data_IF_392538170589
#
_entry.id   IF_392538170589
#
_cell.length_a   1.000
_cell.length_b   1.000
_cell.length_c   1.000
_cell.angle_alpha   90.00
_cell.angle_beta   90.00
_cell.angle_gamma   90.00
#
_symmetry.space_group_name_H-M   'P 1'
#
loop_
_entity.id
_entity.type
_entity.pdbx_description
1 polymer ?
#
# COMPACT_ATOMS: atom_id res chain seq x y z
N UNK A 1 0.42 48.83 10.34
CA UNK A 1 0.16 48.10 8.96
C UNK A 1 0.35 46.61 9.71
N UNK A 2 -0.57 45.80 9.44
CA UNK A 2 -0.20 43.89 10.09
C UNK A 2 -0.11 43.67 8.96
N UNK A 3 0.62 42.48 8.96
CA UNK A 3 0.44 41.91 7.62
C UNK A 3 -0.92 40.51 7.35
N UNK A 4 -1.41 40.51 6.61
CA UNK A 4 -2.64 39.70 6.41
C UNK A 4 -2.50 38.17 6.51
N UNK A 5 -2.61 36.95 6.89
CA UNK A 5 -2.27 35.50 6.86
C UNK A 5 -2.62 35.21 5.19
N UNK A 6 -1.74 34.67 4.75
CA UNK A 6 -1.53 34.03 3.15
C UNK A 6 -3.07 33.04 3.48
N UNK A 7 -4.34 33.19 3.24
CA UNK A 7 -4.69 31.56 3.03
C UNK A 7 -4.59 31.14 1.83
N UNK A 8 -3.56 30.03 2.05
CA UNK A 8 -3.23 28.68 1.14
C UNK A 8 -4.73 27.83 0.80
N UNK A 9 -5.59 28.53 0.69
CA UNK A 9 -6.63 27.61 -0.46
C UNK A 9 -5.69 27.48 -1.65
N UNK A 10 -4.89 26.41 -1.81
CA UNK A 10 -4.59 25.62 -2.71
C UNK A 10 -5.91 24.55 -3.43
N UNK A 11 -6.86 25.15 -3.66
CA UNK A 11 -7.96 23.93 -4.36
C UNK A 11 -7.40 22.83 -5.08
N UNK A 12 -6.92 21.48 -4.28
CA UNK A 12 -6.98 20.22 -4.60
C UNK A 12 -7.90 20.01 -5.19
N UNK A 13 -8.24 20.08 -6.59
CA UNK A 13 -9.17 19.60 -7.25
C UNK A 13 -9.44 18.19 -7.11
N UNK A 14 -8.61 17.26 -7.08
CA UNK A 14 -8.17 15.80 -7.32
C UNK A 14 -8.85 15.25 -5.77
N UNK A 15 -8.09 15.60 -4.32
CA UNK A 15 -8.34 15.18 -3.69
C UNK A 15 -9.44 15.18 -2.89
N UNK A 16 -10.55 16.59 -2.77
CA UNK A 16 -11.88 16.23 -2.56
C UNK A 16 -12.38 15.20 -2.55
N UNK A 17 -12.88 14.74 -3.81
CA UNK A 17 -13.28 13.33 -4.39
C UNK A 17 -12.71 12.11 -3.94
N UNK A 18 -11.80 12.44 -3.65
CA UNK A 18 -10.68 11.12 -3.11
C UNK A 18 -11.40 10.80 -1.64
N UNK A 19 -11.14 11.97 -1.02
CA UNK A 19 -11.73 11.46 -0.08
C UNK A 19 -12.80 11.58 0.74
N UNK A 20 -14.32 12.25 -0.04
CA UNK A 20 -15.02 11.74 -0.32
C UNK A 20 -15.61 10.15 -0.79
N UNK A 21 -15.36 9.54 -1.32
CA UNK A 21 -15.29 8.22 -1.99
C UNK A 21 -14.52 7.43 -0.77
N UNK A 22 -13.62 7.50 0.27
CA UNK A 22 -13.01 7.19 0.86
C UNK A 22 -14.03 7.35 1.99
N UNK A 23 -14.54 8.53 2.92
CA UNK A 23 -15.77 9.06 3.84
C UNK A 23 -16.51 8.71 3.75
N UNK A 24 -17.24 8.10 1.98
CA UNK A 24 -18.87 7.26 2.12
C UNK A 24 -18.55 5.57 1.68
N UNK A 25 -17.85 5.25 1.03
CA UNK A 25 -17.99 3.50 0.94
C UNK A 25 -16.43 3.41 1.44
N UNK A 26 -15.89 3.64 2.11
CA UNK A 26 -14.65 3.26 2.93
C UNK A 26 -13.47 2.77 1.75
N UNK A 27 -13.77 3.30 0.08
CA UNK A 27 -12.16 2.62 -0.05
C UNK A 27 -12.06 3.88 -1.19
N UNK A 28 -11.25 4.05 -2.42
CA UNK A 28 -11.13 4.65 -3.21
C UNK A 28 -10.17 4.11 -4.00
N UNK A 29 -10.36 3.69 -5.08
CA UNK A 29 -9.72 3.89 -6.95
C UNK A 29 -8.95 4.97 -7.20
N UNK A 30 -8.34 5.25 -7.25
CA UNK A 30 -7.29 6.28 -8.33
C UNK A 30 -6.39 5.64 -9.08
N UNK A 31 -6.83 6.13 -10.55
CA UNK A 31 -5.99 5.70 -11.66
C UNK A 31 -4.54 6.48 -11.79
N UNK A 32 -3.13 5.72 -12.32
CA UNK A 32 -2.39 6.08 -12.31
C UNK A 32 -2.27 7.71 -12.98
N UNK A 33 -2.63 8.11 -13.60
CA UNK A 33 -2.40 9.86 -14.23
C UNK A 33 -3.05 10.56 -13.33
N UNK A 34 -3.92 10.09 -12.68
CA UNK A 34 -4.47 11.26 -11.24
C UNK A 34 -3.78 10.87 -9.93
N UNK A 35 -2.96 9.94 -9.68
CA UNK A 35 -2.69 9.39 -9.14
C UNK A 35 -0.57 10.24 -9.04
N UNK A 36 -0.28 9.72 -10.12
CA UNK A 36 0.85 10.81 -10.37
C UNK A 36 1.15 11.86 -10.40
N UNK A 37 -0.24 12.78 -10.55
CA UNK A 37 -0.56 14.10 -10.46
C UNK A 37 -0.33 14.76 -9.32
N UNK A 38 -1.06 13.92 -8.51
CA UNK A 38 -0.98 14.03 -7.26
C UNK A 38 0.26 13.94 -6.31
N UNK A 39 0.83 13.06 -6.64
CA UNK A 39 2.45 12.46 -5.87
C UNK A 39 3.39 13.40 -6.82
N UNK A 40 3.07 14.00 -8.05
CA UNK A 40 3.71 15.36 -8.63
C UNK A 40 3.49 16.57 -7.80
N UNK A 41 2.70 16.62 -7.50
CA UNK A 41 1.60 18.17 -6.75
C UNK A 41 3.00 18.11 -5.43
N UNK A 42 2.65 16.94 -4.80
CA UNK A 42 3.06 16.76 -3.34
C UNK A 42 4.88 16.57 -3.21
N UNK A 43 5.40 16.40 -4.18
CA UNK A 43 6.78 15.78 -4.03
C UNK A 43 7.95 15.34 -5.54
N UNK A 44 8.85 14.76 -4.76
CA UNK A 44 9.73 14.21 -5.92
C UNK A 44 9.72 13.26 -6.27
N UNK A 45 10.04 12.44 -7.73
CA UNK A 45 9.65 11.13 -8.22
C UNK A 45 11.20 10.63 -9.25
N UNK A 46 11.92 12.02 -8.79
CA UNK A 46 13.24 11.44 -9.88
C UNK A 46 13.62 10.40 -9.81
N UNK A 47 14.00 9.63 -8.53
CA UNK A 47 14.04 7.95 -8.58
C UNK A 47 13.79 6.80 -8.93
N UNK A 48 12.59 7.38 -9.53
CA UNK A 48 11.71 6.40 -9.83
C UNK A 48 11.74 5.07 -10.67
N UNK A 49 12.99 5.16 -11.39
CA UNK A 49 13.16 4.22 -11.92
C UNK A 49 14.07 3.20 -11.24
N UNK A 50 15.02 3.81 -10.14
CA UNK A 50 15.62 3.02 -9.07
C UNK A 50 14.37 2.41 -8.31
N UNK A 51 13.46 3.44 -7.42
CA UNK A 51 12.49 2.44 -6.43
C UNK A 51 11.47 1.39 -7.64
N UNK A 52 11.57 1.23 -8.99
CA UNK A 52 10.69 -0.03 -9.47
C UNK A 52 11.81 -0.88 -9.64
N UNK A 53 12.80 -0.79 -10.17
CA UNK A 53 14.23 -1.38 -9.92
C UNK A 53 14.41 -2.44 -9.01
N UNK A 54 14.04 -1.49 -7.56
CA UNK A 54 13.82 -2.52 -6.18
C UNK A 54 13.35 -3.68 -6.14
N UNK A 55 12.12 -3.89 -7.19
CA UNK A 55 11.79 -5.15 -6.57
C UNK A 55 12.16 -6.55 -7.53
N UNK A 56 13.06 -6.39 -8.18
CA UNK A 56 13.73 -7.33 -8.72
C UNK A 56 14.40 -8.03 -7.62
N UNK A 57 14.97 -7.45 -6.42
CA UNK A 57 16.14 -8.01 -5.76
C UNK A 57 15.66 -8.41 -4.46
N UNK A 58 13.90 -8.40 -4.18
CA UNK A 58 13.48 -9.11 -3.29
C UNK A 58 13.53 -10.02 -2.87
N UNK A 59 14.19 -10.42 -1.73
CA UNK A 59 14.25 -11.70 -0.94
C UNK A 59 12.90 -12.81 -1.60
N UNK A 60 12.81 -13.94 -0.94
CA UNK A 60 11.32 -14.79 -0.81
C UNK A 60 11.19 -14.74 0.35
N UNK A 61 9.47 -14.62 0.43
CA UNK A 61 8.97 -14.60 2.60
C UNK A 61 9.22 -15.97 2.62
N UNK A 62 10.32 -16.16 3.70
CA UNK A 62 10.48 -17.48 4.31
C UNK A 62 9.00 -18.38 5.23
N UNK A 63 8.17 -17.33 5.14
CA UNK A 63 6.97 -17.54 6.24
C UNK A 63 5.91 -18.14 5.23
N UNK A 64 5.91 -17.37 4.50
CA UNK A 64 5.16 -17.98 3.01
C UNK A 64 5.49 -19.31 2.64
N UNK A 65 6.62 -19.51 2.35
CA UNK A 65 7.51 -20.58 1.71
C UNK A 65 6.82 -21.87 2.18
N UNK A 66 6.88 -21.70 3.89
CA UNK A 66 7.07 -22.79 4.82
C UNK A 66 5.57 -23.50 4.95
N UNK A 67 4.83 -22.51 4.10
CA UNK A 67 3.47 -22.83 3.99
C UNK A 67 2.95 -23.29 2.43
N UNK A 68 4.16 -23.56 1.82
CA UNK A 68 3.76 -23.71 -0.03
C UNK A 68 3.55 -23.16 -0.55
N UNK A 69 3.76 -21.43 -0.53
CA UNK A 69 3.15 -20.14 -0.94
C UNK A 69 4.07 -19.28 -1.27
N UNK A 70 4.40 -18.56 -2.17
CA UNK A 70 5.42 -17.86 -3.04
C UNK A 70 5.44 -16.66 -3.13
N UNK A 71 6.05 -15.58 -2.54
CA UNK A 71 6.02 -14.11 -2.72
C UNK A 71 7.21 -14.03 -2.66
N UNK A 72 7.69 -12.56 -2.84
CA UNK A 72 8.62 -12.10 -2.21
C UNK A 72 8.79 -10.20 -2.11
N UNK A 73 9.43 -9.82 -0.63
CA UNK A 73 8.77 -8.87 0.04
C UNK A 73 10.09 -8.12 0.60
N UNK A 74 10.18 -7.33 1.23
CA UNK A 74 11.06 -6.48 1.46
C UNK A 74 9.92 -5.49 2.94
N UNK A 75 10.31 -5.01 3.96
CA UNK A 75 9.79 -4.35 5.00
C UNK A 75 10.31 -3.05 5.24
N UNK A 76 9.50 -1.89 6.17
CA UNK A 76 10.29 -1.00 6.84
C UNK A 76 9.35 -0.86 7.50
N UNK A 77 9.52 0.63 8.32
CA UNK A 77 8.90 1.12 9.66
C UNK A 77 8.90 2.29 9.80
N UNK A 78 7.87 3.10 9.59
CA UNK A 78 8.19 4.53 9.82
C UNK A 78 7.32 5.33 10.66
N UNK A 79 7.95 6.19 11.66
CA UNK A 79 6.99 7.12 12.70
C UNK A 79 6.53 8.24 11.90
N UNK A 80 4.46 8.89 11.22
CA UNK A 80 4.71 9.54 10.74
C UNK A 80 3.80 10.79 11.73
N UNK A 81 4.31 11.53 12.21
CA UNK A 81 3.30 12.66 13.26
C UNK A 81 2.16 13.20 11.97
N UNK A 82 1.24 14.07 12.96
CA UNK A 82 0.15 14.15 11.97
C UNK A 82 0.49 15.51 11.01
N UNK A 83 1.52 16.20 11.59
CA UNK A 83 2.46 16.99 10.88
C UNK A 83 3.39 17.13 10.98
N UNK A 84 4.49 17.26 9.82
CA UNK A 84 5.93 16.96 9.79
C UNK A 84 6.88 16.52 9.49
N UNK A 85 8.22 16.37 9.73
CA UNK A 85 8.89 15.10 9.53
C UNK A 85 8.33 13.57 9.52
N UNK A 86 8.43 12.88 8.55
CA UNK A 86 7.89 11.68 8.73
C UNK A 86 9.28 10.89 8.63
N UNK A 87 9.94 10.11 9.58
CA UNK A 87 11.10 9.31 10.21
C UNK A 87 11.25 7.55 10.70
N UNK A 88 12.20 7.12 9.95
CA UNK A 88 12.41 5.76 9.44
C UNK A 88 12.67 5.76 10.95
N UNK A 89 12.04 4.47 11.47
CA UNK A 89 12.08 3.73 12.67
C UNK A 89 13.06 3.06 12.65
N UNK A 90 13.42 1.89 13.82
CA UNK A 90 14.21 0.80 13.92
C UNK A 90 13.83 -0.37 12.97
N UNK A 91 14.75 -1.28 12.34
CA UNK A 91 14.11 -2.52 12.24
C UNK A 91 13.52 -2.89 13.06
N UNK A 92 11.91 -3.69 12.76
CA UNK A 92 11.25 -4.59 13.32
C UNK A 92 10.52 -5.35 12.80
N UNK A 93 10.28 -6.42 13.59
CA UNK A 93 9.01 -7.88 12.80
C UNK A 93 7.88 -6.70 12.71
N UNK A 94 7.40 -7.49 12.15
CA UNK A 94 6.10 -7.21 11.35
C UNK A 94 4.94 -8.27 12.00
N UNK A 95 4.27 -7.21 12.76
CA UNK A 95 3.05 -8.24 13.63
C UNK A 95 1.54 -8.57 13.39
N UNK A 96 1.04 -9.47 13.03
CA UNK A 96 -0.43 -9.24 12.84
C UNK A 96 -1.33 -10.81 14.04
N UNK A 97 -2.21 -9.88 14.55
CA UNK A 97 -3.08 -10.76 15.35
C UNK A 97 -3.42 -12.35 14.49
N UNK A 98 -3.75 -13.23 14.85
CA UNK A 98 -4.79 -14.40 14.25
C UNK A 98 -6.26 -13.75 13.89
N UNK A 99 -7.06 -12.76 14.24
CA UNK A 99 -8.05 -12.36 13.97
C UNK A 99 -7.75 -11.54 12.88
N UNK A 100 -6.58 -11.18 12.36
CA UNK A 100 -6.32 -10.46 11.39
C UNK A 100 -5.37 -11.35 10.07
N UNK A 101 -5.05 -12.40 10.80
CA UNK A 101 -3.88 -13.09 9.03
C UNK A 101 -4.26 -14.61 9.92
N UNK A 102 -5.38 -15.27 9.39
CA UNK A 102 -5.27 -16.80 9.53
C UNK A 102 -4.17 -17.21 9.20
N UNK A 103 -3.34 -17.35 8.74
CA UNK A 103 -2.37 -18.27 8.43
C UNK A 103 -0.92 -17.84 8.63
N UNK A 104 -0.98 -16.75 9.22
CA UNK A 104 0.59 -16.64 10.08
C UNK A 104 0.38 -15.32 10.93
N UNK A 105 -0.98 -15.27 12.09
CA UNK A 105 -1.05 -14.39 13.08
C UNK A 105 -0.28 -14.78 14.39
N UNK A 106 0.05 -14.19 15.27
CA UNK A 106 0.32 -13.84 16.59
C UNK A 106 1.72 -14.87 16.64
N UNK A 107 2.85 -14.47 15.63
CA UNK A 107 4.33 -14.44 15.11
C UNK A 107 4.70 -13.07 15.10
N UNK A 108 5.65 -12.77 15.26
CA UNK A 108 6.71 -12.00 14.59
C UNK A 108 7.59 -12.42 13.71
N UNK A 109 7.14 -11.37 12.65
CA UNK A 109 7.84 -11.89 11.44
C UNK A 109 8.78 -10.94 10.83
N UNK A 110 9.93 -11.33 10.83
CA UNK A 110 11.50 -10.26 10.46
C UNK A 110 11.74 -10.46 8.85
N UNK A 111 11.57 -10.00 8.03
CA UNK A 111 11.60 -9.71 6.76
C UNK A 111 12.99 -8.71 6.43
N UNK A 112 13.32 -9.11 5.53
CA UNK A 112 14.74 -8.04 5.33
C UNK A 112 14.56 -6.30 5.01
N UNK A 113 15.16 -6.15 5.42
CA UNK A 113 14.58 -4.18 4.99
C UNK A 113 14.73 -3.28 3.71
N UNK A 114 13.68 -2.51 4.21
CA UNK A 114 13.61 -2.33 2.47
C UNK A 114 15.28 -1.19 2.15
N UNK A 115 15.84 -1.57 1.11
CA UNK A 115 16.76 -0.74 0.71
C UNK A 115 17.52 0.61 1.28
N UNK A 116 18.38 1.02 1.94
CA UNK A 116 18.80 2.29 2.40
C UNK A 116 18.11 3.08 1.24
N UNK A 117 19.12 3.29 0.06
CA UNK A 117 18.84 4.27 -1.16
C UNK A 117 17.41 4.75 -1.11
N UNK A 118 16.40 3.42 -1.60
CA UNK A 118 15.11 3.33 -1.57
C UNK A 118 14.56 3.92 -0.36
N UNK A 119 14.35 3.57 1.03
CA UNK A 119 14.04 4.29 2.22
C UNK A 119 13.92 5.13 2.38
N UNK A 120 15.36 5.84 1.69
CA UNK A 120 15.08 7.51 1.82
C UNK A 120 15.02 7.95 0.90
N UNK A 121 14.84 7.42 -0.43
CA UNK A 121 14.46 8.16 -1.35
C UNK A 121 13.29 9.33 -1.75
N UNK A 122 13.59 10.04 -2.48
CA UNK A 122 12.74 10.93 -2.97
C UNK A 122 11.38 10.36 -3.24
N UNK A 123 11.28 9.28 -4.30
CA UNK A 123 9.80 8.69 -4.45
C UNK A 123 9.21 7.80 -3.13
N UNK A 124 9.99 7.44 -2.52
CA UNK A 124 8.79 6.70 -1.04
C UNK A 124 8.68 7.26 -0.10
N UNK A 125 9.81 9.19 0.15
CA UNK A 125 9.59 10.22 0.82
C UNK A 125 8.33 10.55 0.50
N UNK A 126 7.74 11.02 -0.91
CA UNK A 126 6.86 11.42 -1.90
C UNK A 126 5.49 11.03 -1.53
N UNK A 127 5.22 9.41 -1.94
CA UNK A 127 4.12 8.63 -1.27
C UNK A 127 4.03 8.38 0.28
N UNK A 128 4.63 8.15 1.00
CA UNK A 128 4.82 8.65 2.53
C UNK A 128 3.81 9.98 2.91
N UNK A 129 4.72 10.97 2.43
CA UNK A 129 4.53 11.83 2.57
C UNK A 129 2.34 12.55 2.05
N UNK A 130 2.33 12.23 0.95
CA UNK A 130 1.06 12.32 0.61
C UNK A 130 -0.21 11.89 1.19
N UNK A 131 0.29 10.47 1.50
CA UNK A 131 -0.59 9.03 2.36
C UNK A 131 -0.86 10.34 3.72
N UNK A 132 0.11 10.35 4.56
CA UNK A 132 -0.25 11.04 5.35
C UNK A 132 -0.80 12.13 5.38
N UNK A 133 -0.96 13.06 5.00
CA UNK A 133 -1.37 14.07 4.21
C UNK A 133 -2.92 13.73 4.35
N UNK A 134 -2.97 12.87 2.99
CA UNK A 134 -4.49 12.43 2.89
C UNK A 134 -5.21 11.76 3.50
N UNK A 135 -4.92 10.81 4.84
CA UNK A 135 -5.23 10.23 5.66
C UNK A 135 -5.65 10.89 6.99
N UNK A 136 -4.32 11.90 7.42
CA UNK A 136 -4.46 12.06 8.70
C UNK A 136 -5.46 13.63 8.80
N UNK A 137 -6.18 13.90 7.76
CA UNK A 137 -7.16 14.88 8.25
C UNK A 137 -8.53 14.16 8.33
N UNK A 138 -8.39 12.61 8.36
CA UNK A 138 -9.51 11.95 8.24
C UNK A 138 -9.77 11.47 9.34
N UNK A 139 -8.96 11.45 10.25
CA UNK A 139 -8.53 11.21 11.88
C UNK A 139 -7.89 12.24 12.74
N UNK A 140 -8.53 13.62 13.03
CA UNK A 140 -7.86 14.55 13.18
C UNK A 140 -6.95 14.95 15.02
N UNK A 141 -7.94 13.78 15.37
CA UNK A 141 -7.78 13.23 16.76
C UNK A 141 -5.90 12.58 16.69
N UNK A 142 -5.96 11.96 15.85
CA UNK A 142 -4.50 10.97 15.85
C UNK A 142 -3.02 11.50 16.04
N UNK A 143 -1.86 12.11 16.84
CA UNK A 143 -0.69 12.69 16.59
C UNK A 143 0.20 12.55 16.15
N UNK A 144 0.33 10.82 15.62
CA UNK A 144 1.16 10.02 15.00
C UNK A 144 0.68 9.07 14.49
N UNK A 145 1.18 8.64 13.08
CA UNK A 145 0.72 7.09 13.27
C UNK A 145 1.91 6.07 13.29
N UNK A 146 2.12 4.71 13.47
CA UNK A 146 2.62 4.07 13.23
C UNK A 146 2.63 3.47 11.86
N UNK A 147 3.69 3.34 10.60
CA UNK A 147 3.51 3.12 9.20
C UNK A 147 4.43 2.14 9.03
N UNK A 148 3.27 1.60 8.64
CA UNK A 148 4.85 0.03 7.38
C UNK A 148 4.64 -0.18 6.20
N UNK A 149 5.71 -0.09 5.96
CA UNK A 149 5.77 -0.36 4.38
C UNK A 149 6.35 -1.61 3.89
N UNK A 150 5.90 -2.43 3.05
CA UNK A 150 5.55 -3.36 2.42
C UNK A 150 5.94 -3.71 0.96
N UNK A 151 6.86 -3.70 0.23
CA UNK A 151 7.48 -4.09 -0.99
C UNK A 151 7.34 -6.09 -1.04
N UNK A 152 6.03 -6.09 -2.52
CA UNK A 152 5.44 -7.02 -2.36
C UNK A 152 5.58 -7.23 -4.06
N UNK A 153 6.34 -8.46 -4.35
CA UNK A 153 6.44 -9.35 -5.44
C UNK A 153 5.86 -10.64 -5.71
N UNK A 154 4.76 -10.84 -6.60
CA UNK A 154 4.12 -12.10 -6.56
C UNK A 154 4.15 -12.20 -7.83
N UNK A 155 4.60 -13.72 -8.15
CA UNK A 155 5.56 -14.42 -9.31
C UNK A 155 4.71 -15.56 -9.47
N UNK A 156 3.74 -15.85 -10.29
CA UNK A 156 2.60 -16.71 -10.67
C UNK A 156 3.70 -18.12 -11.64
N UNK A 157 3.67 -19.02 -11.99
CA UNK A 157 3.97 -20.00 -12.80
C UNK A 157 3.19 -20.36 -13.87
N UNK A 158 3.74 -21.24 -14.48
CA UNK A 158 2.84 -22.21 -15.73
C UNK A 158 1.83 -23.28 -14.61
N UNK A 159 2.16 -23.13 -13.55
CA UNK A 159 1.65 -25.04 -12.48
C UNK A 159 0.83 -24.02 -11.43
N UNK A 160 1.49 -22.84 -11.16
CA UNK A 160 0.75 -22.22 -9.77
C UNK A 160 0.73 -21.12 -9.81
N UNK A 161 -1.00 -20.54 -9.61
CA UNK A 161 -1.14 -19.37 -9.71
C UNK A 161 -0.73 -18.50 -8.52
N UNK A 162 -0.41 -17.01 -8.99
CA UNK A 162 0.51 -16.48 -7.74
C UNK A 162 -0.75 -15.77 -6.72
N UNK A 163 -1.15 -15.92 -5.60
CA UNK A 163 -1.57 -15.13 -5.06
C UNK A 163 -1.37 -13.87 -3.72
N UNK A 164 -1.99 -13.04 -4.34
CA UNK A 164 -1.39 -12.13 -3.53
C UNK A 164 -1.81 -11.27 -1.97
N UNK A 165 -3.39 -12.03 -1.85
CA UNK A 165 -4.18 -11.73 -0.52
C UNK A 165 -4.46 -13.35 -0.62
N UNK A 166 -3.05 -14.87 0.21
CA UNK A 166 -3.65 -15.93 0.08
C UNK A 166 -4.41 -16.63 1.40
N UNK A 167 -4.78 -15.31 2.38
CA UNK A 167 -5.75 -15.48 3.73
C UNK A 167 -7.33 -15.15 2.62
N UNK A 168 -7.22 -14.41 1.73
CA UNK A 168 -8.86 -14.18 1.07
C UNK A 168 -9.13 -12.82 1.57
N UNK A 169 -9.66 -12.80 1.39
CA UNK A 169 -10.76 -11.12 1.48
C UNK A 169 -10.62 -11.07 3.00
N UNK A 170 -10.14 -10.06 3.56
CA UNK A 170 -9.53 -9.87 5.23
C UNK A 170 -9.61 -8.36 5.35
N UNK A 171 -9.21 -8.02 6.57
CA UNK A 171 -8.61 -6.44 6.68
C UNK A 171 -7.32 -6.92 7.46
N UNK A 172 -6.26 -5.52 7.29
CA UNK A 172 -4.72 -5.48 7.50
C UNK A 172 -4.91 -5.66 9.53
N UNK A 173 -6.21 -4.95 9.79
CA UNK A 173 -5.58 -4.55 11.45
C UNK A 173 -5.03 -3.25 12.00
N UNK A 174 -5.48 -2.45 10.59
CA UNK A 174 -4.98 -0.89 10.86
C UNK A 174 -6.05 0.00 10.46
N UNK A 175 -5.65 1.36 10.78
CA UNK A 175 -6.87 2.36 10.35
C UNK A 175 -6.62 2.34 9.14
N UNK A 176 -5.75 2.78 8.42
CA UNK A 176 -5.47 2.97 6.81
C UNK A 176 -4.89 2.16 6.19
N UNK A 177 -5.18 1.85 4.59
CA UNK A 177 -3.85 0.97 3.99
C UNK A 177 -3.83 2.23 2.50
N UNK A 178 -2.55 2.04 1.46
CA UNK A 178 -2.38 2.90 0.25
C UNK A 178 -1.76 1.23 -0.04
N UNK A 179 -2.38 0.81 -1.27
CA UNK A 179 -1.82 0.34 -2.01
C UNK A 179 -1.76 0.48 -3.48
N UNK A 180 0.03 0.41 -3.79
CA UNK A 180 0.32 1.27 -5.26
C UNK A 180 0.57 0.41 -6.15
N UNK A 181 0.67 0.53 -7.34
CA UNK A 181 0.92 -0.84 -8.08
C UNK A 181 2.42 -0.12 -8.56
N UNK A 182 2.89 -1.05 -8.88
CA UNK A 182 4.50 -0.31 -8.92
C UNK A 182 5.24 -0.51 -10.42
N UNK A 183 4.59 -2.04 -10.49
CA UNK A 183 5.16 -2.63 -12.20
C UNK A 183 3.87 -4.06 -11.93
N UNK A 184 3.76 -4.17 -13.33
CA UNK A 184 2.36 -5.12 -13.59
C UNK A 184 3.11 -5.54 -15.50
N UNK A 185 3.89 -7.45 -15.10
CA UNK A 185 4.02 -7.83 -16.27
C UNK A 185 3.17 -9.48 -16.28
N UNK A 186 3.30 -9.14 -17.90
CA UNK A 186 2.48 -10.84 -18.19
C UNK A 186 1.72 -11.82 -17.33
N UNK A 187 0.77 -11.39 -16.99
CA UNK A 187 -0.39 -11.23 -15.82
C UNK A 187 -1.65 -11.06 -16.50
N UNK A 188 -2.83 -12.04 -16.15
CA UNK A 188 -4.20 -11.61 -16.16
C UNK A 188 -4.90 -11.25 -14.72
N UNK A 189 -5.86 -11.04 -14.06
CA UNK A 189 -6.71 -10.64 -13.05
C UNK A 189 -5.99 -9.86 -12.05
N UNK A 190 -5.58 -10.19 -10.98
CA UNK A 190 -5.36 -9.46 -10.08
C UNK A 190 -5.97 -8.38 -9.69
N UNK A 191 -7.76 -9.00 -9.85
CA UNK A 191 -8.54 -7.41 -9.61
C UNK A 191 -9.29 -7.53 -7.71
N UNK A 192 -8.88 -6.25 -7.42
CA UNK A 192 -8.86 -5.79 -5.93
C UNK A 192 -10.76 -6.02 -5.79
N UNK A 193 -11.35 -6.95 -4.81
CA UNK A 193 -12.49 -6.52 -4.75
C UNK A 193 -12.62 -6.03 -3.26
N UNK A 194 -13.78 -5.43 -2.83
CA UNK A 194 -13.83 -4.81 -1.41
C UNK A 194 -15.26 -5.32 -1.07
N UNK A 195 -15.26 -5.74 -0.02
CA UNK A 195 -16.23 -6.17 0.95
C UNK A 195 -17.11 -5.39 1.82
N UNK A 196 -18.44 -5.30 2.45
CA UNK A 196 -18.92 -4.92 3.98
C UNK A 196 -18.82 -5.93 4.73
N UNK A 197 -19.10 -6.05 6.28
CA UNK A 197 -18.86 -6.44 7.05
C UNK A 197 -19.92 -7.79 7.07
N UNK A 198 -20.65 -7.94 6.04
CA UNK A 198 -21.59 -8.90 6.13
C UNK A 198 -21.11 -9.70 4.78
N UNK A 199 -19.80 -9.85 4.09
CA UNK A 199 -19.60 -10.40 3.35
C UNK A 199 -20.04 -9.44 1.76
N UNK A 200 -20.84 -9.09 1.11
CA UNK A 200 -21.02 -8.45 0.00
C UNK A 200 -20.58 -7.56 -0.60
N UNK A 201 -19.99 -8.06 -1.79
CA UNK A 201 -19.06 -7.24 -2.24
C UNK A 201 -19.63 -5.72 -3.09
N UNK A 202 -18.86 -4.87 -2.65
CA UNK A 202 -19.76 -3.55 -3.13
C UNK A 202 -18.08 -2.39 -4.06
N UNK A 203 -17.72 -2.94 -4.30
CA UNK A 203 -16.58 -2.62 -5.07
C UNK A 203 -15.27 -3.73 -5.57
N UNK A 204 -15.25 -4.01 -6.98
CA UNK A 204 -14.70 -4.44 -7.47
C UNK A 204 -13.60 -3.65 -9.09
N UNK A 205 -12.10 -3.67 -8.69
CA UNK A 205 -11.31 -3.05 -10.05
C UNK A 205 -10.10 -3.53 -9.91
N UNK A 206 -9.50 -3.41 -11.28
CA UNK A 206 -7.91 -3.77 -11.40
C UNK A 206 -7.08 -3.16 -11.34
N UNK A 207 -5.74 -2.93 -10.33
CA UNK A 207 -4.88 -2.40 -10.91
C UNK A 207 -3.93 -2.77 -12.25
N UNK A 208 -3.98 -1.95 -13.23
CA UNK A 208 -3.39 -1.89 -14.92
C UNK A 208 -2.32 -1.16 -15.05
N UNK A 209 -1.77 -0.22 -14.56
CA UNK A 209 -1.03 1.24 -15.09
C UNK A 209 -0.37 1.30 -13.64
N UNK A 210 1.30 1.41 -13.79
CA UNK A 210 1.96 1.92 -12.44
C UNK A 210 1.51 3.41 -12.30
N UNK A 211 1.30 3.23 -10.91
CA UNK A 211 0.93 4.34 -10.50
C UNK A 211 -0.84 4.03 -10.10
N UNK A 212 -2.03 3.00 -10.39
CA UNK A 212 -2.48 3.05 -10.12
C UNK A 212 -2.55 2.92 -9.05
N UNK A 213 -3.79 3.12 -8.00
CA UNK A 213 -3.98 3.41 -6.41
C UNK A 213 -5.22 2.62 -5.49
N UNK A 214 -4.77 2.00 -4.78
CA UNK A 214 -6.52 1.82 -3.66
C UNK A 214 -6.10 2.51 -2.02
N UNK A 215 -6.76 3.25 -2.34
CA UNK A 215 -6.71 3.65 -0.44
C UNK A 215 -8.07 3.15 0.04
N UNK A 216 -8.06 2.61 1.06
CA UNK A 216 -8.70 2.05 2.61
C UNK A 216 -8.83 2.50 3.63
N UNK A 217 -10.13 2.67 4.24
CA UNK A 217 -10.34 2.90 5.93
C UNK A 217 -10.82 1.14 5.79
N UNK A 218 -9.48 0.21 6.60
CA UNK A 218 -9.46 -0.77 6.93
C UNK A 218 -10.39 -1.16 8.03
N UNK A 219 -10.56 -0.20 8.71
CA UNK A 219 -11.86 -0.41 9.92
C UNK A 219 -13.47 -0.44 9.30
N UNK A 220 -13.70 -0.44 7.94
CA UNK A 220 -15.06 -0.26 7.09
C UNK A 220 -15.37 -1.39 6.38
N UNK A 221 -14.15 -1.47 5.61
CA UNK A 221 -14.51 -2.56 4.30
C UNK A 221 -13.45 -3.54 5.18
N UNK A 222 -13.83 -4.98 4.35
CA UNK A 222 -12.46 -5.60 3.52
C UNK A 222 -12.83 -5.77 2.30
N UNK A 223 -10.85 -6.54 2.13
CA UNK A 223 -10.58 -6.30 0.67
C UNK A 223 -9.64 -7.73 0.74
N UNK A 224 -9.83 -7.92 -0.63
CA UNK A 224 -8.77 -9.08 -0.77
C UNK A 224 -8.53 -8.83 -3.09
N UNK A 225 -7.51 -9.66 -3.46
CA UNK A 225 -7.26 -9.70 -4.48
C UNK A 225 -7.66 -11.11 -5.35
N UNK A 226 -7.78 -11.47 -6.21
CA UNK A 226 -8.16 -12.69 -6.84
C UNK A 226 -6.45 -12.56 -7.33
N UNK A 227 -6.18 -14.03 -7.63
CA UNK A 227 -5.09 -14.82 -7.72
C UNK A 227 -5.03 -14.28 -9.33
N UNK A 228 -3.14 -14.15 -9.52
CA UNK A 228 -2.86 -13.95 -11.04
C UNK A 228 -2.40 -15.33 -11.69
N UNK A 229 -2.53 -15.42 -12.93
CA UNK A 229 -2.04 -16.17 -13.82
C UNK A 229 -1.16 -15.47 -14.98
N UNK A 230 -0.03 -15.96 -15.40
CA UNK A 230 0.77 -15.58 -16.31
C UNK A 230 -0.46 -15.73 -17.63
N UNK A 231 -0.25 -14.73 -18.61
CA UNK A 231 -0.99 -14.61 -20.10
C UNK A 231 -0.20 -15.34 -21.12
N UNK A 232 0.87 -15.33 -20.93
CA UNK A 232 1.66 -16.68 -21.59
C UNK A 232 2.94 -17.20 -20.83
N UNK A 233 2.68 -18.70 -20.65
CA UNK A 233 3.37 -19.63 -19.49
C UNK A 233 5.12 -19.56 -19.38
N UNK A 234 5.25 -19.29 -21.04
CA UNK A 234 6.82 -19.42 -20.99
C UNK A 234 7.56 -18.30 -20.99
N UNK A 235 7.00 -17.11 -20.30
CA UNK A 235 7.79 -15.92 -19.52
C UNK A 235 7.65 -15.74 -18.64
N UNK A 236 8.23 -14.78 -18.05
CA UNK A 236 8.33 -14.55 -16.58
C UNK A 236 7.06 -13.64 -16.16
N UNK A 237 6.42 -13.47 -15.27
CA UNK A 237 4.93 -12.56 -14.94
C UNK A 237 5.46 -12.47 -13.32
N UNK A 238 4.60 -11.04 -13.20
CA UNK A 238 4.86 -10.77 -12.20
C UNK A 238 3.72 -9.43 -11.79
N UNK A 239 3.23 -9.42 -10.33
CA UNK A 239 2.83 -7.91 -10.03
C UNK A 239 3.37 -7.50 -8.68
N UNK A 240 4.10 -6.38 -8.66
CA UNK A 240 4.48 -5.57 -8.38
C UNK A 240 4.13 -4.32 -7.27
N UNK A 241 3.96 -4.36 -5.94
CA UNK A 241 2.84 -3.35 -5.69
C UNK A 241 3.60 -3.16 -4.18
N UNK A 242 3.57 -1.67 -3.59
CA UNK A 242 3.99 -1.18 -2.72
C UNK A 242 2.19 -0.81 -1.89
N UNK A 243 2.61 -1.61 -0.18
CA UNK A 243 1.65 -1.46 0.04
C UNK A 243 1.94 -0.95 1.31
N UNK A 244 1.11 0.40 1.74
CA UNK A 244 1.50 1.27 3.07
C UNK A 244 0.96 1.36 3.95
N UNK A 245 0.74 1.14 5.05
CA UNK A 245 -0.42 0.91 6.15
C UNK A 245 -0.13 1.58 7.22
N UNK A 246 -1.40 2.76 7.77
CA UNK A 246 -1.17 3.56 8.98
C UNK A 246 -2.03 3.18 10.12
N UNK A 247 -1.30 3.33 11.30
CA UNK A 247 -2.06 2.34 12.35
C UNK A 247 -1.65 3.93 13.30
N UNK A 248 -2.59 4.17 14.05
CA UNK A 248 -2.76 5.05 14.72
C UNK A 248 -1.71 4.93 16.38
N UNK A 249 -0.76 5.56 16.38
CA UNK A 249 -0.35 5.12 17.41
C UNK A 249 -1.32 6.41 19.12
N UNK A 250 -1.86 5.02 20.18
CA UNK A 250 -2.31 5.56 21.24
C UNK A 250 -1.51 6.48 21.95
N UNK A 251 -1.89 7.84 22.09
CA UNK A 251 -0.87 8.55 23.56
C UNK A 251 -0.94 7.50 24.86
#
# INVERSE_FOLDING_TARGET
MNPMPANSNADHAGVTPLTLGLREDGFAFVQAADMHALLAAHGRLEDWTDFVASWNELPIDNYLAAVGRQRRRRHAVYCAPSRGPITRAPHQAHFQTLNYNTLQGDIERWFEPVDAAIAEGPTLSTVLGFARDFFAPLSPQVAAWHVEVHQFRIEPSATQAGEPTPEGVHRDGVDYVLVLLVDRKNIRSGTTTIHTHDGREVGSFTLTEALDAALVDDARVFHGVTAVTPVDTDAPAHRDVLVVTFRALTA
#
